data_IF_650806956306
#
_entry.id   IF_650806956306
#
_cell.length_a   1.000
_cell.length_b   1.000
_cell.length_c   1.000
_cell.angle_alpha   90.00
_cell.angle_beta   90.00
_cell.angle_gamma   90.00
#
_symmetry.space_group_name_H-M   'P 1'
#
loop_
_entity.id
_entity.type
_entity.pdbx_description
1 polymer ?
#
# COMPACT_ATOMS: atom_id res chain seq x y z
N UNK A 1 -29.51 -6.11 89.49
CA UNK A 1 -29.48 -4.81 88.49
C UNK A 1 -28.06 -4.60 88.73
N UNK A 2 -27.65 -3.74 87.60
CA UNK A 2 -28.25 -2.92 86.34
C UNK A 2 -27.60 -3.05 85.03
N UNK A 3 -28.30 -2.98 83.80
CA UNK A 3 -27.24 -2.27 82.86
C UNK A 3 -26.35 -3.04 81.81
N UNK A 4 -25.85 -3.16 80.73
CA UNK A 4 -27.05 -2.96 79.51
C UNK A 4 -26.03 -2.99 78.57
N UNK A 5 -26.82 -3.67 77.19
CA UNK A 5 -25.96 -3.52 75.91
C UNK A 5 -26.38 -4.84 75.37
N UNK A 6 -26.99 -4.78 73.70
CA UNK A 6 -27.93 -5.47 73.15
C UNK A 6 -26.71 -5.98 71.60
N UNK A 7 -26.91 -6.84 71.14
CA UNK A 7 -26.86 -7.28 69.56
C UNK A 7 -25.96 -8.79 69.63
N UNK A 8 -26.78 -9.53 69.58
CA UNK A 8 -26.30 -11.19 68.90
C UNK A 8 -26.78 -11.35 67.14
N UNK A 9 -25.61 -11.14 66.93
CA UNK A 9 -25.60 -11.83 65.81
C UNK A 9 -24.86 -13.49 65.17
N UNK A 10 -26.05 -14.18 64.72
CA UNK A 10 -25.92 -15.69 64.28
C UNK A 10 -26.92 -16.21 63.71
N UNK A 11 -26.15 -16.75 62.76
CA UNK A 11 -26.74 -17.69 61.53
C UNK A 11 -28.38 -17.67 61.28
N UNK A 12 -28.55 -17.48 59.92
CA UNK A 12 -29.30 -18.72 58.77
C UNK A 12 -29.68 -17.76 57.42
N UNK A 13 -29.02 -18.23 56.37
CA UNK A 13 -29.53 -18.05 55.35
C UNK A 13 -29.68 -19.17 54.13
N UNK A 14 -30.59 -20.32 54.20
CA UNK A 14 -30.48 -20.97 53.14
C UNK A 14 -31.83 -21.47 52.46
N UNK A 15 -32.94 -20.82 52.60
CA UNK A 15 -34.03 -21.24 51.64
C UNK A 15 -34.80 -20.09 51.52
N UNK A 16 -34.71 -19.79 50.21
CA UNK A 16 -35.73 -19.12 49.27
C UNK A 16 -34.87 -19.04 47.97
N UNK A 17 -35.57 -20.54 47.24
CA UNK A 17 -34.96 -20.40 45.60
C UNK A 17 -35.75 -20.28 45.43
N UNK A 18 -37.09 -20.90 45.44
CA UNK A 18 -38.82 -21.19 45.14
C UNK A 18 -39.13 -20.36 45.84
N UNK A 19 -39.99 -19.39 44.90
CA UNK A 19 -41.20 -18.84 44.60
C UNK A 19 -41.02 -16.63 43.99
N UNK A 20 -40.67 -17.38 42.66
CA UNK A 20 -40.24 -16.69 41.78
C UNK A 20 -41.33 -16.69 40.51
N UNK A 21 -41.94 -17.13 40.49
CA UNK A 21 -43.17 -17.81 38.87
C UNK A 21 -44.07 -16.95 38.87
N UNK A 22 -44.95 -16.05 40.13
CA UNK A 22 -46.23 -15.41 40.05
C UNK A 22 -45.65 -13.87 39.93
N UNK A 23 -44.58 -13.33 39.30
CA UNK A 23 -44.21 -12.05 39.28
C UNK A 23 -43.75 -11.80 37.14
N UNK A 24 -43.98 -12.18 36.28
CA UNK A 24 -44.09 -12.36 34.85
C UNK A 24 -44.26 -11.23 34.50
N UNK A 25 -45.07 -10.57 34.57
CA UNK A 25 -45.94 -9.09 33.79
C UNK A 25 -45.13 -7.89 34.33
N UNK A 26 -44.67 -7.64 35.74
CA UNK A 26 -44.07 -6.28 36.09
C UNK A 26 -42.68 -6.23 35.80
N UNK A 27 -41.98 -7.63 35.78
CA UNK A 27 -40.70 -7.43 35.34
C UNK A 27 -40.35 -6.49 34.21
N UNK A 28 -41.28 -7.38 32.99
CA UNK A 28 -40.65 -6.87 31.47
C UNK A 28 -41.39 -5.24 31.25
N UNK A 29 -42.83 -4.75 32.25
CA UNK A 29 -42.70 -3.45 32.36
C UNK A 29 -41.92 -2.61 32.77
N UNK A 30 -41.15 -2.94 33.84
CA UNK A 30 -40.01 -1.98 34.47
C UNK A 30 -38.95 -2.16 33.75
N UNK A 31 -38.63 -3.09 32.34
CA UNK A 31 -37.49 -3.32 32.15
C UNK A 31 -37.67 -2.28 30.98
N UNK A 32 -38.74 -2.32 30.41
CA UNK A 32 -39.25 -1.38 28.88
C UNK A 32 -39.14 0.03 29.83
N UNK A 33 -39.51 0.81 30.98
CA UNK A 33 -39.52 1.60 31.38
C UNK A 33 -38.09 2.02 31.33
N UNK A 34 -37.30 1.35 31.45
CA UNK A 34 -35.95 1.89 32.07
C UNK A 34 -34.80 1.82 30.58
N UNK A 35 -35.25 1.42 29.43
CA UNK A 35 -34.84 1.81 27.95
C UNK A 35 -34.89 3.18 27.23
N UNK A 36 -35.85 3.87 27.72
CA UNK A 36 -36.34 5.56 27.55
C UNK A 36 -34.91 6.07 27.33
N UNK A 37 -34.43 6.03 28.68
CA UNK A 37 -32.92 6.97 28.42
C UNK A 37 -31.67 6.00 27.89
N UNK A 38 -32.25 5.09 27.64
CA UNK A 38 -30.73 3.85 27.80
C UNK A 38 -30.74 3.53 26.39
N UNK A 39 -30.93 4.37 24.99
CA UNK A 39 -30.94 3.89 24.07
C UNK A 39 -29.44 3.97 23.57
N UNK A 40 -29.35 2.62 22.67
CA UNK A 40 -28.33 2.42 21.93
C UNK A 40 -28.70 2.04 20.24
N UNK A 41 -27.72 2.27 19.44
CA UNK A 41 -27.95 2.38 18.28
C UNK A 41 -28.28 0.42 17.99
N UNK A 42 -29.63 -0.36 17.63
CA UNK A 42 -29.97 -1.56 17.56
C UNK A 42 -29.65 -1.94 15.87
N UNK A 43 -29.78 -0.93 15.00
CA UNK A 43 -29.79 -1.06 13.42
C UNK A 43 -28.90 0.26 13.19
N UNK A 44 -27.59 0.10 11.75
CA UNK A 44 -27.60 1.51 11.49
C UNK A 44 -27.45 0.87 9.99
N UNK A 45 -28.79 1.51 8.97
CA UNK A 45 -28.86 1.04 7.27
C UNK A 45 -28.42 2.03 7.24
N UNK A 46 -26.91 1.91 5.66
CA UNK A 46 -26.50 3.14 5.82
C UNK A 46 -26.57 3.44 3.76
N UNK A 47 -26.61 4.28 3.73
CA UNK A 47 -27.09 4.65 2.17
C UNK A 47 -25.67 4.33 1.08
N UNK A 48 -25.89 4.07 0.08
CA UNK A 48 -24.67 3.45 -1.13
C UNK A 48 -23.94 4.60 -1.77
N UNK A 49 -23.01 4.83 -1.77
CA UNK A 49 -22.01 5.16 -2.99
C UNK A 49 -20.78 3.84 -3.46
N UNK A 50 -21.64 3.34 -4.20
CA UNK A 50 -21.48 1.85 -4.90
C UNK A 50 -20.10 1.61 -4.80
N UNK A 51 -18.76 2.30 -5.27
CA UNK A 51 -17.97 1.78 -5.32
C UNK A 51 -16.97 1.91 -3.73
N UNK A 52 -17.32 3.14 -3.08
CA UNK A 52 -16.58 3.02 -1.89
C UNK A 52 -17.66 2.23 -0.49
N UNK A 53 -18.76 1.76 -1.05
CA UNK A 53 -19.44 0.65 -0.33
C UNK A 53 -19.23 -0.49 -0.50
N UNK A 54 -18.80 -0.88 -1.50
CA UNK A 54 -18.38 -2.21 -1.74
C UNK A 54 -16.92 -2.11 -1.36
N UNK A 55 -16.24 -1.30 -1.36
CA UNK A 55 -14.84 -1.47 -0.91
C UNK A 55 -14.89 -1.31 0.83
N UNK A 56 -15.34 -0.69 1.46
CA UNK A 56 -15.81 -1.15 2.57
C UNK A 56 -16.65 -2.27 3.26
N UNK A 57 -17.36 -2.95 2.08
CA UNK A 57 -17.88 -4.21 2.38
C UNK A 57 -16.92 -5.63 2.33
N UNK A 58 -16.23 -5.34 1.42
CA UNK A 58 -14.69 -6.14 0.96
C UNK A 58 -13.60 -5.88 2.73
N UNK A 59 -13.72 -4.58 3.34
CA UNK A 59 -12.75 -4.53 4.02
C UNK A 59 -12.86 -5.61 5.65
N UNK A 60 -14.76 -5.03 5.64
CA UNK A 60 -15.98 -5.86 6.66
C UNK A 60 -15.73 -7.42 6.68
N UNK A 61 -15.64 -7.68 5.71
CA UNK A 61 -15.79 -9.38 4.97
C UNK A 61 -14.22 -9.87 5.69
N UNK A 62 -12.59 -9.21 5.05
CA UNK A 62 -11.70 -9.36 5.23
C UNK A 62 -11.57 -9.46 6.71
N UNK A 63 -12.30 -8.25 7.57
CA UNK A 63 -11.98 -8.62 9.35
C UNK A 63 -12.62 -9.64 9.68
N UNK A 64 -13.93 -10.36 9.16
CA UNK A 64 -14.94 -11.34 9.90
C UNK A 64 -14.06 -12.42 9.87
N UNK A 65 -13.39 -12.75 7.87
CA UNK A 65 -12.66 -13.81 7.52
C UNK A 65 -11.06 -14.13 8.09
N UNK A 66 -10.42 -12.67 8.70
CA UNK A 66 -9.35 -13.06 9.53
C UNK A 66 -9.62 -13.21 11.09
N UNK A 67 -10.73 -12.79 11.77
CA UNK A 67 -10.82 -13.36 13.29
C UNK A 67 -11.92 -14.63 12.93
N UNK A 68 -12.26 -15.40 11.82
CA UNK A 68 -12.88 -16.98 12.39
C UNK A 68 -11.51 -17.70 12.11
N UNK A 69 -11.75 -18.76 13.21
CA UNK A 69 -10.84 -19.57 13.54
C UNK A 69 -11.25 -20.69 13.96
N UNK A 70 -11.40 -21.82 12.60
CA UNK A 70 -12.36 -23.07 11.95
C UNK A 70 -11.20 -24.15 12.67
N UNK A 71 -11.81 -25.51 13.88
CA UNK A 71 -11.40 -26.37 14.74
C UNK A 71 -12.56 -26.91 14.94
N UNK A 72 -12.07 -28.10 15.62
CA UNK A 72 -12.76 -28.93 16.47
C UNK A 72 -13.20 -28.50 18.19
N UNK A 73 -14.67 -28.04 17.78
CA UNK A 73 -15.16 -27.24 19.13
C UNK A 73 -15.96 -28.41 20.22
N UNK A 74 -15.77 -29.63 20.04
CA UNK A 74 -15.96 -30.39 21.09
C UNK A 74 -15.24 -31.02 21.88
N UNK A 75 -15.63 -30.53 22.95
CA UNK A 75 -14.74 -30.61 24.25
C UNK A 75 -14.12 -32.39 24.78
N UNK A 76 -14.82 -33.22 24.33
CA UNK A 76 -14.36 -34.61 24.07
C UNK A 76 -14.09 -35.55 23.33
N UNK A 77 -13.27 -34.41 22.52
CA UNK A 77 -12.64 -34.87 21.58
C UNK A 77 -11.19 -34.79 21.92
N UNK A 78 -10.28 -36.05 21.32
CA UNK A 78 -8.56 -35.82 21.27
C UNK A 78 -8.24 -34.39 20.57
N UNK A 79 -9.26 -34.33 19.36
CA UNK A 79 -8.71 -33.01 18.63
C UNK A 79 -8.94 -31.56 19.40
N UNK A 80 -9.56 -31.42 20.43
CA UNK A 80 -10.11 -30.07 21.01
C UNK A 80 -9.46 -29.11 20.55
N UNK A 81 -9.96 -28.29 19.96
CA UNK A 81 -9.24 -26.56 19.68
C UNK A 81 -9.76 -25.66 20.63
N UNK A 82 -9.20 -25.44 21.81
CA UNK A 82 -9.92 -24.15 22.87
C UNK A 82 -9.96 -23.24 22.03
N UNK A 83 -8.95 -22.74 20.93
CA UNK A 83 -8.69 -21.27 20.05
C UNK A 83 -9.95 -21.21 18.92
N UNK A 84 -10.64 -22.41 18.90
CA UNK A 84 -11.72 -22.56 17.37
C UNK A 84 -13.14 -21.98 17.78
N UNK A 85 -13.50 -20.89 16.77
CA UNK A 85 -14.66 -20.54 17.17
C UNK A 85 -15.79 -21.27 16.01
N UNK A 86 -15.20 -21.78 14.96
CA UNK A 86 -16.04 -22.21 13.90
C UNK A 86 -16.06 -23.95 13.85
N UNK A 87 -16.61 -24.89 13.52
CA UNK A 87 -16.64 -26.08 13.80
C UNK A 87 -16.47 -26.45 12.18
N UNK A 88 -14.90 -26.84 12.18
CA UNK A 88 -14.53 -27.66 11.05
C UNK A 88 -14.45 -28.77 10.64
N UNK A 89 -15.24 -29.84 11.63
CA UNK A 89 -15.59 -31.49 11.31
C UNK A 89 -14.51 -32.06 11.69
N UNK A 90 -13.53 -31.65 11.99
CA UNK A 90 -11.75 -32.19 12.08
C UNK A 90 -11.99 -33.03 13.45
N UNK A 91 -12.88 -33.34 14.29
CA UNK A 91 -12.92 -33.78 15.87
C UNK A 91 -13.28 -35.50 15.50
N UNK A 92 -12.91 -36.00 14.29
CA UNK A 92 -13.29 -37.39 14.40
C UNK A 92 -12.09 -37.54 13.05
N UNK A 93 -11.63 -38.87 12.84
CA UNK A 93 -11.24 -39.08 11.51
C UNK A 93 -9.60 -39.90 12.03
N UNK A 94 -9.11 -40.71 10.48
CA UNK A 94 -8.33 -41.46 10.70
C UNK A 94 -6.77 -40.78 10.98
N UNK A 95 -5.92 -41.22 11.66
CA UNK A 95 -4.57 -41.04 11.95
C UNK A 95 -4.01 -41.36 10.43
N UNK A 96 -2.83 -40.17 9.81
CA UNK A 96 -2.48 -40.34 8.76
C UNK A 96 -0.95 -40.10 8.68
N UNK A 97 0.08 -41.20 8.14
CA UNK A 97 1.87 -41.21 8.28
C UNK A 97 1.54 -39.77 7.40
N UNK A 98 1.59 -38.95 7.80
CA UNK A 98 1.89 -37.29 7.40
C UNK A 98 3.87 -37.35 7.10
N UNK A 99 4.12 -36.58 6.04
CA UNK A 99 5.92 -36.47 5.89
C UNK A 99 5.54 -35.30 5.13
N UNK A 100 7.02 -34.78 5.98
CA UNK A 100 7.12 -32.94 5.33
C UNK A 100 8.48 -32.96 4.60
N UNK A 101 8.40 -32.49 3.81
CA UNK A 101 9.72 -32.39 2.54
C UNK A 101 10.91 -31.27 2.45
N UNK A 102 10.64 -30.64 3.86
CA UNK A 102 10.48 -28.95 3.57
C UNK A 102 10.37 -28.07 2.95
N UNK A 103 10.79 -26.55 2.78
CA UNK A 103 10.25 -26.02 2.30
C UNK A 103 12.14 -25.12 0.95
N UNK A 104 11.11 -24.58 0.14
CA UNK A 104 11.97 -23.63 -0.64
C UNK A 104 11.55 -22.12 -0.79
N UNK A 105 12.27 -21.44 -1.49
CA UNK A 105 11.59 -20.18 -1.95
C UNK A 105 12.26 -19.77 -3.14
N UNK A 106 11.25 -19.55 -4.30
CA UNK A 106 11.86 -18.60 -5.44
C UNK A 106 11.63 -17.43 -5.45
N UNK A 107 12.62 -16.51 -5.97
CA UNK A 107 12.91 -15.19 -6.55
C UNK A 107 13.27 -15.01 -7.84
N UNK A 108 12.50 -14.06 -8.00
CA UNK A 108 12.69 -13.62 -9.63
C UNK A 108 12.70 -11.93 -9.64
N UNK A 109 13.72 -11.05 -10.03
CA UNK A 109 13.82 -9.94 -10.31
C UNK A 109 12.85 -9.48 -11.39
N UNK A 110 12.37 -8.58 -11.07
CA UNK A 110 11.39 -7.52 -11.60
C UNK A 110 12.07 -6.61 -12.08
N UNK A 111 12.50 -5.48 -11.25
CA UNK A 111 13.53 -4.45 -11.74
C UNK A 111 15.29 -5.05 -12.19
N UNK A 112 16.30 -4.46 -12.34
CA UNK A 112 17.33 -4.86 -12.64
C UNK A 112 18.04 -4.96 -11.91
N UNK A 113 17.52 -3.99 -10.45
CA UNK A 113 18.18 -4.50 -9.48
C UNK A 113 17.79 -5.33 -8.34
N UNK A 114 16.50 -6.18 -8.69
CA UNK A 114 15.40 -6.60 -8.19
C UNK A 114 16.64 -7.87 -7.47
N UNK A 115 17.81 -8.11 -8.03
CA UNK A 115 18.08 -9.17 -7.52
C UNK A 115 19.10 -8.97 -5.91
N UNK A 116 18.97 -7.68 -5.79
CA UNK A 116 19.53 -7.46 -4.56
C UNK A 116 18.62 -8.18 -3.13
N UNK A 117 17.07 -8.36 -3.61
CA UNK A 117 16.04 -8.65 -2.60
C UNK A 117 16.13 -10.13 -2.95
N UNK A 118 16.44 -11.03 -4.31
CA UNK A 118 16.63 -12.13 -4.31
C UNK A 118 18.01 -13.25 -3.80
N UNK A 119 18.84 -12.24 -3.75
CA UNK A 119 20.19 -13.14 -2.64
C UNK A 119 19.70 -13.00 -1.13
N UNK A 120 18.61 -12.18 -0.86
CA UNK A 120 18.48 -12.48 0.49
C UNK A 120 17.24 -13.50 0.96
N UNK A 121 16.15 -13.41 -0.38
CA UNK A 121 14.94 -13.99 -0.10
C UNK A 121 14.97 -15.48 -0.97
N UNK A 122 16.13 -15.87 -1.88
CA UNK A 122 15.77 -17.04 -2.75
C UNK A 122 16.64 -18.29 -1.36
N UNK A 123 15.40 -19.27 -1.49
CA UNK A 123 16.41 -20.23 -0.60
C UNK A 123 16.09 -21.24 -1.18
N UNK A 124 16.72 -22.49 -1.14
CA UNK A 124 16.88 -23.70 -2.00
C UNK A 124 16.86 -24.73 -0.76
N UNK A 125 15.63 -25.77 -0.69
CA UNK A 125 15.80 -26.79 -0.14
C UNK A 125 16.65 -27.56 0.37
N UNK A 126 17.43 -27.50 1.42
CA UNK A 126 18.72 -28.26 2.17
C UNK A 126 18.69 -29.79 1.89
N UNK A 127 17.86 -30.83 1.94
CA UNK A 127 17.60 -31.81 1.49
C UNK A 127 17.61 -32.05 -0.06
N UNK A 128 17.47 -30.80 -1.23
CA UNK A 128 18.00 -31.26 -2.09
C UNK A 128 19.39 -30.16 -2.85
N UNK A 129 19.10 -29.19 -2.24
CA UNK A 129 20.51 -28.58 -2.47
C UNK A 129 19.86 -27.80 -3.75
N UNK A 130 18.61 -27.64 -3.92
CA UNK A 130 18.20 -26.74 -5.44
C UNK A 130 16.80 -26.44 -4.82
N UNK A 131 16.08 -25.57 -5.63
CA UNK A 131 14.59 -25.22 -5.24
C UNK A 131 13.64 -26.27 -5.79
N UNK A 132 13.38 -27.62 -5.17
CA UNK A 132 12.68 -28.61 -5.25
C UNK A 132 12.30 -29.20 -4.50
N UNK A 133 11.55 -30.34 -4.48
CA UNK A 133 11.77 -31.74 -3.54
C UNK A 133 12.20 -32.76 -3.21
N UNK A 134 12.65 -33.20 -2.24
CA UNK A 134 13.49 -34.82 -2.28
C UNK A 134 11.96 -35.78 -3.15
N UNK A 135 13.07 -37.21 -3.47
CA UNK A 135 11.95 -38.01 -4.44
C UNK A 135 11.14 -38.32 -3.52
N UNK A 136 9.92 -39.08 -4.25
CA UNK A 136 8.58 -38.90 -3.38
C UNK A 136 7.83 -37.78 -2.97
N UNK A 137 8.40 -36.54 -2.90
CA UNK A 137 7.67 -35.25 -2.62
C UNK A 137 7.12 -34.58 -3.78
N UNK A 138 5.83 -34.19 -3.61
CA UNK A 138 5.27 -32.95 -4.53
C UNK A 138 5.02 -31.55 -3.98
N UNK A 139 5.92 -30.42 -4.89
CA UNK A 139 6.23 -29.15 -4.26
C UNK A 139 4.40 -28.69 -4.35
N UNK A 140 4.18 -27.39 -3.48
CA UNK A 140 3.10 -27.34 -3.74
C UNK A 140 3.52 -25.59 -3.22
N UNK A 141 2.84 -24.91 -4.45
CA UNK A 141 3.15 -23.19 -4.06
C UNK A 141 2.23 -22.89 -3.28
N UNK A 142 2.74 -22.37 -1.64
CA UNK A 142 1.93 -21.73 -0.59
C UNK A 142 1.74 -19.93 -0.88
N UNK A 143 2.84 -19.38 -1.61
CA UNK A 143 1.82 -18.03 -1.90
C UNK A 143 3.06 -16.95 -2.90
N UNK A 144 2.93 -16.44 -3.76
CA UNK A 144 3.54 -15.28 -4.41
C UNK A 144 3.16 -14.30 -3.63
N UNK A 145 3.95 -13.55 -3.48
CA UNK A 145 4.45 -12.49 -3.25
C UNK A 145 5.23 -11.45 -4.35
N UNK A 146 4.81 -9.94 -4.03
CA UNK A 146 5.38 -9.10 -4.94
C UNK A 146 6.23 -8.48 -3.43
N UNK A 147 7.57 -8.18 -3.51
CA UNK A 147 8.53 -7.46 -2.59
C UNK A 147 8.75 -6.18 -3.21
N UNK A 148 8.66 -5.39 -2.82
CA UNK A 148 8.90 -3.95 -2.61
C UNK A 148 10.38 -3.41 -2.00
N UNK A 149 11.71 -2.75 -2.38
CA UNK A 149 12.28 -1.74 -1.27
C UNK A 149 12.92 -0.95 -1.87
N UNK A 150 12.07 0.54 -1.35
CA UNK A 150 12.77 1.71 -1.70
C UNK A 150 14.29 1.76 -1.05
N UNK A 151 15.08 2.37 -2.06
CA UNK A 151 16.93 2.86 -2.23
C UNK A 151 16.41 4.30 -2.55
N UNK A 152 17.50 5.28 -1.85
CA UNK A 152 18.40 6.51 -2.52
C UNK A 152 18.92 5.98 -3.36
N UNK A 153 19.39 6.59 -4.85
CA UNK A 153 20.12 6.32 -5.45
C UNK A 153 21.03 7.83 -6.06
N UNK A 154 22.59 7.63 -5.80
CA UNK A 154 22.89 9.28 -6.30
C UNK A 154 22.98 9.28 -7.49
N UNK A 155 22.08 10.60 -8.37
CA UNK A 155 22.09 10.36 -9.70
C UNK A 155 22.49 12.08 -10.04
N UNK A 156 23.27 12.43 -11.23
CA UNK A 156 24.13 13.06 -11.79
C UNK A 156 23.12 13.45 -13.12
N UNK A 157 22.27 14.66 -13.36
CA UNK A 157 22.36 14.76 -15.03
C UNK A 157 22.84 15.97 -15.46
N UNK A 158 22.94 16.09 -16.51
CA UNK A 158 24.30 17.09 -17.30
C UNK A 158 23.33 17.75 -18.08
N UNK A 159 23.11 19.31 -17.34
CA UNK A 159 22.07 20.01 -18.51
C UNK A 159 22.98 20.74 -19.39
N UNK A 160 23.32 20.37 -20.50
CA UNK A 160 23.89 21.32 -21.83
C UNK A 160 23.30 22.02 -22.46
N UNK A 161 23.42 23.71 -22.42
CA UNK A 161 23.20 24.80 -22.89
C UNK A 161 24.40 25.18 -23.90
N UNK A 162 23.42 26.03 -24.96
CA UNK A 162 24.03 26.70 -25.52
C UNK A 162 24.62 27.89 -24.85
N UNK A 163 25.67 28.57 -25.07
CA UNK A 163 26.28 29.66 -24.17
C UNK A 163 27.39 30.50 -25.08
N UNK A 164 27.64 31.64 -24.52
CA UNK A 164 29.04 32.85 -25.00
C UNK A 164 28.35 33.36 -26.28
N UNK A 165 29.30 34.41 -26.81
CA UNK A 165 28.88 35.36 -27.71
C UNK A 165 28.32 34.53 -29.01
N UNK A 166 27.30 34.93 -29.50
CA UNK A 166 26.75 34.41 -30.91
C UNK A 166 26.54 32.82 -30.71
N UNK A 167 26.24 31.96 -29.09
CA UNK A 167 25.43 30.99 -28.84
C UNK A 167 26.89 30.05 -29.76
N UNK A 168 27.74 30.15 -29.76
CA UNK A 168 28.80 29.26 -30.60
C UNK A 168 29.66 28.04 -29.52
N UNK A 169 29.27 28.43 -27.96
CA UNK A 169 29.66 27.50 -27.02
C UNK A 169 28.50 26.52 -26.60
N UNK A 170 28.98 25.59 -26.04
CA UNK A 170 27.71 24.20 -25.50
C UNK A 170 28.18 24.44 -24.10
N UNK A 171 27.66 25.20 -23.08
CA UNK A 171 27.94 24.79 -22.08
C UNK A 171 27.11 23.84 -21.02
N UNK A 172 27.53 22.70 -19.94
CA UNK A 172 27.10 22.00 -19.39
C UNK A 172 27.15 22.12 -18.30
N UNK A 173 25.86 22.16 -17.11
CA UNK A 173 25.92 22.27 -15.56
C UNK A 173 25.53 21.01 -15.32
N UNK A 174 26.15 20.26 -14.30
CA UNK A 174 25.71 19.05 -13.30
C UNK A 174 24.91 19.12 -12.51
N UNK A 175 23.62 18.73 -12.14
CA UNK A 175 22.62 18.47 -11.36
C UNK A 175 22.91 17.08 -10.08
N UNK A 176 23.60 17.22 -9.42
CA UNK A 176 23.26 16.07 -8.64
C UNK A 176 21.87 15.78 -7.57
N UNK A 177 21.49 15.07 -7.54
CA UNK A 177 20.89 15.02 -6.26
C UNK A 177 20.40 13.18 -5.76
N UNK A 178 20.27 12.72 -4.76
CA UNK A 178 19.30 11.13 -4.48
C UNK A 178 17.98 11.15 -4.68
N UNK A 179 18.28 10.48 -5.59
CA UNK A 179 16.33 9.78 -6.79
C UNK A 179 15.77 8.59 -5.67
N UNK A 180 14.89 8.61 -5.34
CA UNK A 180 14.01 7.36 -4.45
C UNK A 180 13.98 6.75 -5.51
N UNK A 181 14.46 5.80 -5.61
CA UNK A 181 13.87 4.54 -6.87
C UNK A 181 13.46 2.99 -5.85
N UNK A 182 12.71 2.53 -6.04
CA UNK A 182 12.01 1.63 -6.06
C UNK A 182 12.12 -0.30 -6.95
N UNK A 183 13.08 -0.82 -6.06
CA UNK A 183 13.53 -2.09 -6.55
C UNK A 183 12.08 -3.49 -5.98
N UNK A 184 12.05 -3.92 -7.80
CA UNK A 184 10.99 -5.22 -7.25
C UNK A 184 11.13 -6.59 -7.19
N UNK A 185 10.96 -7.71 -6.67
CA UNK A 185 11.13 -8.79 -6.99
C UNK A 185 10.12 -10.13 -6.72
N UNK A 186 9.44 -10.74 -7.53
CA UNK A 186 8.28 -11.64 -7.19
C UNK A 186 9.44 -13.08 -6.04
N UNK A 187 8.79 -12.96 -4.95
CA UNK A 187 9.12 -14.88 -4.19
C UNK A 187 8.01 -15.14 -4.01
N UNK A 188 8.45 -16.65 -4.57
CA UNK A 188 7.59 -17.60 -4.49
C UNK A 188 7.76 -18.94 -3.56
N UNK A 189 7.18 -19.03 -2.72
CA UNK A 189 7.38 -20.09 -1.44
C UNK A 189 6.60 -20.92 -1.83
N UNK A 190 7.35 -22.32 -1.55
CA UNK A 190 7.05 -23.54 -1.83
C UNK A 190 7.35 -24.55 -0.99
N UNK A 191 6.42 -25.94 -0.80
CA UNK A 191 6.39 -26.50 0.57
C UNK A 191 6.29 -27.73 -0.16
N UNK A 192 7.13 -28.63 0.67
CA UNK A 192 6.82 -30.25 -0.14
C UNK A 192 6.19 -31.33 0.90
N UNK A 193 5.42 -31.92 0.29
CA UNK A 193 4.51 -33.20 1.16
C UNK A 193 4.26 -34.44 0.34
N UNK A 194 3.97 -35.32 0.77
CA UNK A 194 3.90 -36.41 0.34
C UNK A 194 2.54 -37.15 0.96
N UNK A 195 1.89 -38.00 0.49
CA UNK A 195 0.75 -39.15 0.46
C UNK A 195 1.10 -40.07 0.48
N UNK A 196 2.41 -40.40 0.12
CA UNK A 196 2.56 -41.88 -0.30
C UNK A 196 3.46 -42.65 0.77
N UNK A 197 3.74 -44.02 1.30
CA UNK A 197 4.33 -44.20 2.31
C UNK A 197 5.47 -44.21 2.41
N UNK A 198 6.24 -43.30 3.25
CA UNK A 198 8.04 -43.22 2.96
C UNK A 198 8.70 -43.96 3.91
N UNK A 199 9.80 -44.60 4.08
CA UNK A 199 10.71 -44.89 5.10
C UNK A 199 10.52 -43.87 6.02
N UNK A 200 11.16 -44.88 7.24
CA UNK A 200 11.16 -44.10 8.52
C UNK A 200 12.40 -43.54 8.46
N UNK A 201 12.12 -42.43 9.51
CA UNK A 201 13.25 -41.33 9.20
C UNK A 201 13.85 -40.61 8.27
N UNK A 202 12.28 -40.22 7.54
CA UNK A 202 12.51 -39.71 5.93
C UNK A 202 11.92 -38.32 6.11
N UNK A 203 12.23 -37.45 5.59
CA UNK A 203 11.26 -35.78 5.31
C UNK A 203 12.39 -34.53 6.95
N UNK A 204 11.39 -33.89 7.21
CA UNK A 204 11.92 -33.05 8.34
C UNK A 204 10.86 -33.06 9.26
N UNK A 205 11.36 -33.20 10.79
CA UNK A 205 10.48 -32.60 12.26
C UNK A 205 10.47 -31.06 11.87
N UNK A 206 9.81 -31.15 12.04
CA UNK A 206 8.51 -29.88 12.47
C UNK A 206 9.08 -29.03 13.70
N UNK A 207 10.03 -28.13 13.99
CA UNK A 207 10.22 -27.22 15.38
C UNK A 207 9.34 -26.23 15.56
N UNK A 208 8.21 -25.85 14.78
CA UNK A 208 6.97 -24.41 14.73
C UNK A 208 7.62 -23.50 13.82
N UNK A 209 7.05 -22.32 14.32
CA UNK A 209 7.43 -21.19 13.32
C UNK A 209 7.74 -20.15 14.41
N UNK A 210 8.40 -18.74 14.03
CA UNK A 210 8.55 -17.69 14.88
C UNK A 210 8.92 -16.44 13.72
N UNK A 211 8.69 -15.15 13.78
CA UNK A 211 9.06 -14.01 13.24
C UNK A 211 8.11 -12.60 13.87
N UNK A 212 7.91 -11.61 12.77
CA UNK A 212 7.76 -10.21 13.32
C UNK A 212 6.02 -10.31 13.75
N UNK A 213 5.63 -9.89 15.37
CA UNK A 213 4.80 -10.37 15.95
C UNK A 213 4.52 -11.88 15.96
N UNK A 214 5.17 -13.09 16.07
CA UNK A 214 5.33 -14.45 16.44
C UNK A 214 6.13 -15.08 17.12
N UNK A 215 5.97 -15.06 18.58
CA UNK A 215 6.89 -16.39 19.41
C UNK A 215 7.06 -17.63 19.03
N UNK A 216 8.09 -18.43 18.62
CA UNK A 216 7.33 -20.00 18.74
C UNK A 216 6.95 -20.61 19.96
N UNK A 217 5.46 -20.92 19.96
CA UNK A 217 5.56 -21.18 21.23
C UNK A 217 6.30 -22.51 22.12
N UNK A 218 6.73 -23.51 21.17
CA UNK A 218 7.37 -24.36 22.27
C UNK A 218 8.86 -23.66 23.05
N UNK A 219 9.35 -22.85 22.82
CA UNK A 219 10.12 -22.12 22.95
C UNK A 219 10.39 -20.76 23.85
N UNK A 220 9.02 -20.29 23.73
CA UNK A 220 8.33 -19.30 24.10
C UNK A 220 9.07 -17.88 23.71
N UNK A 221 9.74 -17.62 22.52
CA UNK A 221 10.74 -16.86 21.95
C UNK A 221 10.67 -16.67 20.46
N UNK A 222 11.55 -15.94 20.30
CA UNK A 222 11.96 -16.10 18.64
C UNK A 222 13.58 -16.96 18.18
N UNK A 223 13.34 -18.32 18.44
CA UNK A 223 14.40 -19.21 18.21
C UNK A 223 13.67 -20.06 18.33
N UNK A 224 14.40 -21.24 17.35
CA UNK A 224 14.20 -22.88 17.08
C UNK A 224 14.50 -23.61 18.69
N UNK A 225 13.70 -24.71 18.58
CA UNK A 225 14.56 -25.90 19.68
C UNK A 225 15.77 -26.14 19.46
N UNK A 226 16.36 -26.91 20.50
CA UNK A 226 17.82 -27.17 20.45
C UNK A 226 17.75 -28.45 19.25
N UNK A 227 18.78 -28.24 18.41
CA UNK A 227 19.29 -29.19 17.11
C UNK A 227 18.11 -29.10 16.19
N UNK A 228 17.58 -27.94 15.95
CA UNK A 228 16.90 -27.23 14.17
C UNK A 228 17.41 -26.30 14.28
N UNK A 229 17.52 -26.23 12.96
CA UNK A 229 18.02 -25.11 12.07
C UNK A 229 16.97 -24.46 11.52
N UNK A 230 17.19 -22.99 10.99
CA UNK A 230 15.80 -22.06 10.55
C UNK A 230 16.07 -22.24 9.30
N UNK A 231 14.92 -22.16 8.27
CA UNK A 231 14.53 -21.51 6.95
C UNK A 231 13.90 -20.36 7.20
N UNK A 232 13.92 -19.42 5.92
CA UNK A 232 13.19 -18.12 5.23
C UNK A 232 11.55 -18.47 5.01
N UNK A 233 10.63 -17.96 5.50
CA UNK A 233 9.03 -18.62 5.10
C UNK A 233 8.51 -17.35 5.37
N UNK A 234 8.08 -16.92 3.92
CA UNK A 234 7.37 -15.88 3.13
C UNK A 234 8.74 -14.65 3.04
N UNK A 235 8.19 -13.58 2.27
CA UNK A 235 9.29 -12.51 2.44
C UNK A 235 8.98 -11.39 3.69
N UNK A 236 8.21 -11.74 4.46
CA UNK A 236 8.23 -11.25 6.02
C UNK A 236 8.70 -10.75 6.89
N UNK A 237 10.52 -11.63 6.66
CA UNK A 237 11.03 -12.42 7.67
C UNK A 237 10.34 -13.44 9.01
N UNK A 238 9.25 -13.83 8.28
CA UNK A 238 9.08 -15.06 9.37
C UNK A 238 10.04 -16.57 8.64
N UNK A 239 10.26 -17.48 9.73
CA UNK A 239 11.28 -18.64 9.77
C UNK A 239 10.26 -19.90 10.51
N UNK A 240 10.81 -20.79 9.56
CA UNK A 240 10.35 -22.27 9.99
C UNK A 240 11.76 -23.09 10.83
N UNK A 241 11.43 -23.52 11.90
CA UNK A 241 12.05 -24.53 12.60
C UNK A 241 12.18 -26.15 12.26
N UNK A 242 13.33 -26.40 11.17
CA UNK A 242 13.62 -27.56 10.84
C UNK A 242 14.12 -28.11 11.45
N UNK A 243 14.61 -29.89 11.86
CA UNK A 243 15.39 -30.84 12.11
C UNK A 243 15.73 -32.40 10.86
N UNK A 244 16.69 -32.75 10.71
CA UNK A 244 16.73 -34.18 10.15
C UNK A 244 17.58 -35.05 11.22
N UNK A 245 17.64 -34.51 12.56
CA UNK A 245 18.19 -35.08 13.59
C UNK A 245 16.97 -35.89 14.37
N UNK A 246 17.13 -37.27 13.82
CA UNK A 246 15.81 -37.90 14.60
C UNK A 246 16.08 -38.16 15.46
N UNK A 247 17.13 -38.30 16.40
CA UNK A 247 17.65 -38.58 17.89
C UNK A 247 17.25 -37.49 18.65
N UNK A 248 18.24 -36.75 18.53
CA UNK A 248 18.05 -35.35 19.40
C UNK A 248 16.87 -34.50 19.02
N UNK A 249 16.27 -34.34 17.62
CA UNK A 249 15.09 -33.58 17.84
C UNK A 249 13.80 -33.92 17.65
N UNK A 250 13.76 -35.04 17.72
CA UNK A 250 12.18 -36.14 17.91
C UNK A 250 11.21 -35.30 19.34
N UNK A 251 12.17 -35.06 20.68
CA UNK A 251 11.93 -34.53 21.79
C UNK A 251 11.04 -33.70 21.67
N UNK A 252 11.64 -32.49 20.66
CA UNK A 252 10.64 -31.18 20.11
C UNK A 252 10.28 -30.98 19.34
N UNK A 253 9.73 -32.47 18.67
CA UNK A 253 9.43 -32.50 17.06
C UNK A 253 7.50 -32.08 17.08
N UNK A 254 6.80 -31.34 16.36
CA UNK A 254 5.66 -31.00 16.44
C UNK A 254 4.64 -31.92 15.08
N UNK A 255 3.85 -33.04 15.44
CA UNK A 255 3.51 -33.56 14.66
C UNK A 255 2.83 -32.40 13.43
N UNK A 256 2.99 -32.28 12.46
CA UNK A 256 3.20 -31.36 11.02
C UNK A 256 2.33 -32.09 10.12
N UNK A 257 1.30 -31.24 10.13
CA UNK A 257 0.18 -31.71 8.30
C UNK A 257 -0.05 -31.07 7.49
N UNK A 258 1.08 -30.31 7.17
CA UNK A 258 1.24 -29.30 6.10
C UNK A 258 0.36 -27.91 6.30
N UNK A 259 1.29 -27.27 5.28
CA UNK A 259 0.44 -25.52 4.73
C UNK A 259 -0.38 -25.39 3.51
N UNK A 260 -1.49 -23.97 3.82
CA UNK A 260 -2.29 -23.57 2.86
C UNK A 260 -2.67 -22.25 3.62
N UNK A 261 -3.08 -21.57 2.07
CA UNK A 261 -3.36 -20.50 2.28
C UNK A 261 -4.73 -19.88 1.20
N UNK A 262 -4.41 -18.71 1.36
CA UNK A 262 -5.66 -18.22 0.27
C UNK A 262 -5.73 -18.42 -0.93
N UNK A 263 -4.29 -18.93 -1.72
CA UNK A 263 -4.20 -19.22 -3.26
C UNK A 263 -3.72 -20.81 -3.39
N UNK A 264 -3.72 -21.41 -2.19
CA UNK A 264 -3.58 -22.96 -3.02
C UNK A 264 -4.13 -24.07 -1.18
N UNK A 265 -4.77 -24.97 -1.34
CA UNK A 265 -5.59 -26.09 -0.12
C UNK A 265 -4.30 -26.63 -0.17
N UNK A 266 -4.51 -28.26 1.03
CA UNK A 266 -3.33 -28.41 1.77
C UNK A 266 -3.78 -30.14 0.78
N UNK A 267 -2.31 -30.31 0.21
CA UNK A 267 -2.76 -31.94 -0.35
C UNK A 267 -3.01 -32.61 0.17
N UNK A 268 -2.24 -32.74 1.70
CA UNK A 268 -2.63 -33.64 2.69
C UNK A 268 -4.21 -33.81 3.27
N UNK A 269 -4.69 -32.77 2.82
CA UNK A 269 -6.30 -32.86 3.49
C UNK A 269 -7.15 -32.59 1.83
N UNK A 270 -6.85 -33.51 0.26
CA UNK A 270 -7.11 -33.81 -0.65
C UNK A 270 -7.15 -32.02 -1.45
N UNK A 271 -6.91 -31.31 -1.33
CA UNK A 271 -6.49 -30.25 -2.13
C UNK A 271 -7.56 -28.87 -0.95
N UNK A 272 -8.10 -30.25 -0.28
CA UNK A 272 -9.14 -28.36 0.23
C UNK A 272 -8.35 -27.76 1.58
N UNK A 273 -9.38 -26.41 1.65
CA UNK A 273 -8.81 -25.25 2.70
C UNK A 273 -8.78 -25.39 4.59
N UNK A 274 -8.27 -26.97 4.71
CA UNK A 274 -8.92 -27.34 6.08
C UNK A 274 -6.88 -28.10 6.49
N UNK A 275 -7.51 -28.26 8.15
CA UNK A 275 -6.29 -29.70 8.01
C UNK A 275 -6.82 -30.74 7.81
N UNK A 276 -5.99 -31.76 7.61
CA UNK A 276 -6.39 -33.48 7.76
C UNK A 276 -7.19 -33.61 9.36
N UNK A 277 -7.95 -34.59 9.62
CA UNK A 277 -8.36 -35.02 10.81
C UNK A 277 -7.20 -35.33 11.72
N UNK A 278 -7.67 -35.13 13.26
CA UNK A 278 -6.79 -35.14 14.12
C UNK A 278 -5.36 -33.83 14.46
N UNK A 279 -5.67 -32.63 13.72
CA UNK A 279 -4.97 -31.54 13.37
C UNK A 279 -5.45 -30.09 13.55
N UNK A 280 -5.14 -29.52 13.91
CA UNK A 280 -5.99 -27.91 14.41
C UNK A 280 -5.07 -27.07 13.35
N UNK A 281 -5.69 -26.08 13.06
CA UNK A 281 -5.18 -24.75 12.11
C UNK A 281 -5.02 -23.74 12.63
N UNK A 282 -3.36 -23.42 12.25
CA UNK A 282 -3.01 -22.25 13.17
C UNK A 282 -2.79 -21.29 12.20
N UNK A 283 -2.73 -19.65 12.74
CA UNK A 283 -2.10 -18.95 11.42
C UNK A 283 -0.80 -18.37 11.52
N UNK A 284 -0.33 -18.74 10.86
CA UNK A 284 1.36 -18.14 10.73
C UNK A 284 1.59 -16.84 10.12
N UNK A 285 0.47 -16.21 9.44
CA UNK A 285 0.77 -15.40 8.96
C UNK A 285 -0.36 -14.46 7.89
N UNK A 286 0.35 -13.09 7.52
CA UNK A 286 -1.17 -12.62 6.89
C UNK A 286 -0.17 -11.97 5.75
N UNK A 287 -0.73 -12.03 4.70
CA UNK A 287 0.58 -11.58 3.60
C UNK A 287 -0.73 -10.72 2.45
N UNK A 288 -0.43 -9.78 2.57
CA UNK A 288 -1.35 -8.45 1.89
C UNK A 288 -3.06 -9.04 1.60
N UNK A 289 -3.35 -9.29 3.00
CA UNK A 289 -4.41 -9.83 3.00
C UNK A 289 -4.91 -11.29 2.80
N UNK A 290 -3.98 -11.83 1.98
CA UNK A 290 -3.58 -13.38 1.92
C UNK A 290 -3.50 -14.03 3.79
N UNK A 291 -4.22 -14.73 4.11
CA UNK A 291 -4.08 -15.54 5.05
C UNK A 291 -3.28 -16.71 4.73
N UNK A 292 -2.06 -17.27 5.75
CA UNK A 292 -1.13 -18.59 5.52
C UNK A 292 -1.42 -19.01 6.55
N UNK A 293 -2.24 -20.68 6.41
CA UNK A 293 -2.35 -21.10 7.60
C UNK A 293 -1.48 -22.44 7.66
N UNK A 294 -1.56 -23.22 9.15
CA UNK A 294 -0.87 -24.42 9.30
C UNK A 294 -1.08 -25.40 10.02
N UNK A 295 -0.97 -26.51 10.05
CA UNK A 295 -1.49 -27.81 10.28
C UNK A 295 -0.66 -28.54 11.73
N UNK A 296 -0.88 -28.71 12.76
CA UNK A 296 -0.24 -29.31 13.90
C UNK A 296 -0.81 -29.91 14.52
N UNK A 297 -0.61 -31.24 15.58
CA UNK A 297 -1.79 -31.94 16.31
C UNK A 297 -2.38 -30.83 17.39
N UNK A 298 -4.03 -31.36 17.80
CA UNK A 298 -4.03 -30.65 18.86
C UNK A 298 -3.69 -30.76 20.19
N UNK A 299 -3.59 -29.67 21.29
CA UNK A 299 -3.24 -30.12 22.73
C UNK A 299 -1.72 -29.36 22.55
N UNK A 300 -0.87 -30.00 21.44
CA UNK A 300 0.11 -28.71 21.16
C UNK A 300 0.42 -27.23 21.76
N UNK A 301 -0.78 -26.60 21.23
CA UNK A 301 -0.42 -25.14 20.87
C UNK A 301 -2.24 -24.41 21.26
N UNK A 302 -2.55 -25.73 21.60
CA UNK A 302 -4.30 -25.22 21.96
C UNK A 302 -4.13 -25.09 23.46
N UNK A 303 -3.47 -24.97 24.70
CA UNK A 303 -3.04 -24.61 25.95
C UNK A 303 -3.19 -23.06 25.93
N UNK A 304 -3.99 -22.34 26.78
CA UNK A 304 -3.66 -20.50 27.09
C UNK A 304 -4.96 -20.02 27.17
N UNK A 305 -4.61 -18.19 26.83
CA UNK A 305 -5.78 -17.60 26.79
C UNK A 305 -6.11 -17.83 25.57
N UNK A 306 -7.82 -17.43 24.95
CA UNK A 306 -8.24 -16.69 23.83
C UNK A 306 -7.27 -15.97 23.34
N UNK A 307 -6.94 -16.13 21.64
CA UNK A 307 -6.57 -15.11 21.33
C UNK A 307 -7.02 -13.49 21.12
N UNK A 308 -6.28 -12.44 21.54
CA UNK A 308 -7.47 -11.56 21.24
C UNK A 308 -7.17 -10.89 19.50
N UNK A 309 -8.66 -10.46 19.41
CA UNK A 309 -9.19 -9.61 17.77
C UNK A 309 -7.82 -9.36 17.17
N UNK A 310 -7.84 -9.44 16.10
CA UNK A 310 -7.18 -9.17 14.97
C UNK A 310 -7.72 -7.64 14.42
N UNK A 311 -7.30 -6.80 14.47
CA UNK A 311 -7.76 -5.34 14.13
C UNK A 311 -7.07 -5.06 12.63
N UNK A 312 -7.83 -4.46 11.82
CA UNK A 312 -6.92 -3.35 10.41
C UNK A 312 -6.39 -2.79 10.92
N UNK A 313 -4.99 -2.46 9.79
CA UNK A 313 -5.05 -3.21 8.97
C UNK A 313 -4.51 -4.16 8.55
N UNK A 314 -4.95 -4.85 7.58
CA UNK A 314 -4.20 -6.03 7.41
C UNK A 314 -3.54 -6.08 5.44
N UNK A 315 -2.82 -5.07 5.62
CA UNK A 315 -2.28 -5.15 4.13
C UNK A 315 -1.18 -4.02 4.69
N UNK A 316 0.13 -3.85 3.43
CA UNK A 316 1.20 -2.73 3.94
C UNK A 316 1.00 -1.55 3.30
N UNK A 317 1.11 -0.64 3.59
CA UNK A 317 0.95 1.09 2.30
C UNK A 317 2.19 0.35 1.23
N UNK A 318 1.66 1.19 -0.10
CA UNK A 318 2.13 0.80 -1.15
C UNK A 318 4.07 1.74 -0.78
N UNK A 319 4.64 1.91 -1.27
CA UNK A 319 6.10 2.53 -1.40
C UNK A 319 5.92 3.96 -1.66
N UNK A 320 5.26 3.79 -2.96
CA UNK A 320 4.99 4.80 -3.80
C UNK A 320 3.38 5.38 -3.69
N UNK A 321 3.34 6.26 -2.95
CA UNK A 321 2.41 7.20 -3.45
C UNK A 321 2.06 7.47 -4.58
N UNK A 322 0.65 7.04 -5.49
CA UNK A 322 0.30 7.78 -6.71
C UNK A 322 0.38 8.60 -6.90
N UNK A 323 1.04 9.24 -7.63
CA UNK A 323 0.41 10.71 -8.44
C UNK A 323 -0.25 11.12 -8.36
N UNK A 324 -1.15 12.04 -7.85
CA UNK A 324 -2.40 12.15 -7.77
C UNK A 324 -2.79 12.74 -9.05
N UNK A 325 -3.31 11.49 -9.97
CA UNK A 325 -3.95 12.40 -11.19
C UNK A 325 -5.56 12.82 -10.71
N UNK A 326 -5.51 14.13 -10.76
CA UNK A 326 -6.70 14.93 -10.75
C UNK A 326 -8.31 14.29 -11.81
N UNK A 327 -8.78 13.58 -11.29
CA UNK A 327 -9.76 12.71 -11.88
C UNK A 327 -11.02 14.47 -11.81
N UNK A 328 -10.97 15.02 -13.48
CA UNK A 328 -11.82 16.10 -13.97
C UNK A 328 -13.23 15.02 -13.81
N UNK A 329 -13.68 13.87 -14.56
CA UNK A 329 -14.98 13.66 -14.91
C UNK A 329 -14.85 12.03 -14.49
N UNK A 330 -16.00 11.51 -14.49
CA UNK A 330 -16.48 10.06 -14.34
C UNK A 330 -17.64 10.04 -14.76
N UNK A 331 -17.73 8.88 -16.36
CA UNK A 331 -18.88 8.66 -16.40
C UNK A 331 -19.36 7.10 -16.49
N UNK A 332 -20.91 7.20 -16.31
CA UNK A 332 -21.45 6.12 -16.11
C UNK A 332 -22.01 5.33 -16.86
N UNK A 333 -22.87 3.82 -16.84
CA UNK A 333 -23.54 3.19 -17.81
C UNK A 333 -24.62 3.88 -18.12
N UNK A 334 -25.04 4.75 -18.00
CA UNK A 334 -26.79 5.26 -18.38
C UNK A 334 -26.05 6.96 -18.12
N UNK A 335 -25.75 7.63 -19.16
CA UNK A 335 -25.88 9.05 -19.87
C UNK A 335 -24.86 9.87 -18.97
N UNK A 336 -25.41 9.78 -17.44
CA UNK A 336 -24.65 10.71 -16.57
C UNK A 336 -23.04 10.54 -16.55
N UNK A 337 -22.73 11.72 -16.76
CA UNK A 337 -21.38 11.74 -17.36
C UNK A 337 -21.37 13.19 -15.64
N UNK A 338 -20.30 12.80 -14.85
CA UNK A 338 -19.95 13.93 -13.70
C UNK A 338 -19.06 14.70 -13.66
N UNK A 339 -18.54 15.88 -13.71
CA UNK A 339 -17.09 16.72 -13.61
C UNK A 339 -17.50 17.41 -12.22
N UNK A 340 -16.07 17.61 -11.72
CA UNK A 340 -15.38 17.91 -10.65
C UNK A 340 -15.18 19.57 -11.34
N UNK A 341 -15.97 20.59 -10.66
CA UNK A 341 -15.72 22.22 -10.71
C UNK A 341 -14.61 22.15 -10.33
N UNK A 342 -13.56 23.08 -11.17
CA UNK A 342 -12.10 23.54 -10.79
C UNK A 342 -11.60 24.00 -9.44
N UNK A 343 -12.36 25.31 -9.18
CA UNK A 343 -12.37 26.21 -8.15
C UNK A 343 -13.18 25.47 -6.48
N UNK A 344 -14.54 24.84 -6.92
CA UNK A 344 -15.63 24.39 -5.12
C UNK A 344 -15.12 23.04 -5.49
N UNK A 345 -13.87 22.14 -6.00
CA UNK A 345 -14.29 20.67 -6.07
C UNK A 345 -15.32 20.08 -5.99
N UNK A 346 -16.55 20.65 -6.28
CA UNK A 346 -17.81 19.77 -5.92
C UNK A 346 -17.82 18.78 -6.98
N UNK A 347 -18.80 18.08 -7.63
CA UNK A 347 -19.29 16.90 -8.38
C UNK A 347 -20.66 17.63 -8.56
N UNK A 348 -20.45 17.92 -10.37
CA UNK A 348 -21.81 18.23 -10.78
C UNK A 348 -22.35 16.97 -12.12
N UNK A 349 -23.55 17.17 -12.33
CA UNK A 349 -24.07 16.12 -13.82
C UNK A 349 -23.26 17.16 -15.38
N UNK A 350 -22.68 16.54 -16.19
CA UNK A 350 -22.41 17.42 -17.05
C UNK A 350 -23.18 18.05 -17.81
N UNK A 351 -23.03 19.15 -18.65
CA UNK A 351 -23.98 19.34 -20.21
C UNK A 351 -23.37 18.47 -21.28
N UNK A 352 -24.52 18.51 -21.57
CA UNK A 352 -23.84 17.71 -23.59
C UNK A 352 -22.68 18.54 -23.48
N UNK A 353 -23.17 19.49 -24.22
CA UNK A 353 -21.96 20.29 -24.82
C UNK A 353 -20.34 20.30 -24.32
N UNK A 354 -20.90 20.54 -22.66
CA UNK A 354 -19.18 20.00 -21.80
C UNK A 354 -18.46 18.93 -22.34
N UNK A 355 -19.06 17.77 -22.58
CA UNK A 355 -18.17 16.28 -22.87
C UNK A 355 -17.28 16.60 -24.54
N UNK A 356 -17.75 16.88 -25.13
CA UNK A 356 -17.40 17.27 -26.50
C UNK A 356 -15.87 18.18 -25.74
N UNK A 357 -16.01 19.14 -25.59
CA UNK A 357 -15.40 19.84 -25.25
C UNK A 357 -13.60 19.36 -23.69
N UNK A 358 -13.73 18.45 -23.52
CA UNK A 358 -12.98 17.44 -21.96
C UNK A 358 -13.07 16.73 -23.30
N UNK A 359 -13.25 15.59 -24.02
CA UNK A 359 -12.88 15.18 -24.98
C UNK A 359 -11.50 15.22 -25.71
N UNK A 360 -11.22 16.76 -26.30
CA UNK A 360 -10.23 17.30 -27.06
C UNK A 360 -9.26 17.67 -26.34
N UNK A 361 -9.53 17.90 -25.28
CA UNK A 361 -8.49 18.28 -23.91
C UNK A 361 -7.45 16.84 -23.63
N UNK A 362 -8.21 15.87 -23.97
CA UNK A 362 -7.25 14.58 -23.32
C UNK A 362 -6.69 14.49 -24.86
N UNK A 363 -6.41 14.46 -25.78
CA UNK A 363 -5.99 13.99 -27.02
C UNK A 363 -5.12 15.41 -26.89
N UNK A 364 -4.75 16.56 -26.92
CA UNK A 364 -4.32 17.60 -26.95
C UNK A 364 -2.98 17.12 -25.85
N UNK A 365 -2.85 16.59 -25.35
CA UNK A 365 -1.81 16.35 -24.17
C UNK A 365 -0.61 15.69 -24.70
N UNK A 366 -0.29 15.02 -25.92
CA UNK A 366 0.19 14.63 -27.30
C UNK A 366 1.30 15.67 -27.67
N UNK A 367 0.58 17.06 -27.86
CA UNK A 367 1.63 18.15 -28.82
C UNK A 367 2.04 19.11 -27.92
N UNK A 368 3.38 18.44 -27.00
CA UNK A 368 4.06 19.56 -26.68
C UNK A 368 5.21 20.15 -27.97
N UNK A 369 4.75 21.26 -28.55
CA UNK A 369 5.22 21.66 -29.62
C UNK A 369 6.64 21.88 -29.63
N UNK A 370 7.42 20.95 -30.74
CA UNK A 370 9.00 21.51 -30.19
C UNK A 370 9.50 23.02 -30.35
N UNK A 371 10.97 22.77 -30.01
CA UNK A 371 11.78 24.08 -30.19
C UNK A 371 11.94 24.62 -31.14
N UNK A 372 11.91 23.83 -32.42
CA UNK A 372 12.27 24.03 -33.86
C UNK A 372 11.33 24.92 -34.37
N UNK A 373 9.67 24.82 -34.04
CA UNK A 373 8.80 26.06 -34.62
C UNK A 373 8.77 27.05 -33.97
N UNK A 374 9.11 27.48 -33.01
CA UNK A 374 9.60 28.74 -32.21
C UNK A 374 10.87 29.30 -32.97
N UNK A 375 11.38 28.69 -33.77
CA UNK A 375 12.85 29.44 -34.35
C UNK A 375 12.69 29.66 -35.62
N UNK A 376 11.61 28.68 -36.17
CA UNK A 376 11.21 28.96 -37.70
C UNK A 376 10.51 30.06 -38.38
N UNK A 377 9.68 30.88 -37.34
CA UNK A 377 8.89 31.67 -37.31
C UNK A 377 9.78 32.82 -37.06
N UNK A 378 10.57 33.01 -36.28
CA UNK A 378 11.09 34.06 -35.99
C UNK A 378 12.42 34.54 -37.49
N UNK A 379 13.17 33.65 -37.56
CA UNK A 379 13.90 33.39 -39.10
C UNK A 379 12.74 34.26 -40.09
N UNK A 380 11.82 33.48 -40.29
CA UNK A 380 10.91 33.80 -41.72
C UNK A 380 10.57 35.02 -41.53
N UNK A 381 10.12 35.85 -40.47
CA UNK A 381 9.75 37.24 -39.93
C UNK A 381 11.23 38.26 -40.43
N UNK A 382 12.23 37.58 -39.81
CA UNK A 382 13.19 38.43 -40.18
C UNK A 382 14.29 38.62 -41.76
N UNK A 383 13.66 37.74 -42.46
CA UNK A 383 14.18 37.69 -44.02
C UNK A 383 13.29 38.50 -44.49
N UNK A 384 11.74 38.45 -44.30
CA UNK A 384 10.86 39.00 -44.62
C UNK A 384 11.10 40.44 -44.97
N UNK A 385 11.07 40.60 -43.50
CA UNK A 385 11.55 42.68 -43.23
C UNK A 385 12.87 42.67 -44.15
N UNK A 386 13.67 41.93 -44.49
CA UNK A 386 15.20 42.59 -44.66
C UNK A 386 14.44 42.38 -46.16
N UNK A 387 14.01 41.73 -46.68
CA UNK A 387 13.48 41.55 -48.24
C UNK A 387 12.91 43.13 -48.71
N UNK A 388 11.83 43.22 -47.62
CA UNK A 388 11.00 44.39 -47.84
C UNK A 388 11.65 45.77 -48.05
N UNK A 389 12.55 45.60 -46.89
CA UNK A 389 13.95 47.38 -46.62
C UNK A 389 14.65 47.25 -47.84
N UNK A 390 15.17 45.90 -48.51
CA UNK A 390 15.83 45.68 -49.98
C UNK A 390 15.31 46.35 -50.68
N UNK A 391 13.48 45.95 -50.78
CA UNK A 391 12.70 46.29 -51.69
C UNK A 391 12.44 47.89 -52.08
N UNK A 392 12.16 48.69 -50.84
CA UNK A 392 11.82 49.76 -50.84
C UNK A 392 13.23 50.69 -51.13
N UNK A 393 14.23 50.15 -50.54
CA UNK A 393 15.99 50.86 -50.95
C UNK A 393 15.76 50.65 -52.40
N UNK A 394 15.74 49.72 -53.30
CA UNK A 394 15.75 49.33 -54.89
C UNK A 394 14.75 50.25 -55.31
N UNK A 395 13.74 50.54 -54.80
CA UNK A 395 12.64 51.35 -55.67
C UNK A 395 12.99 52.85 -55.39
N UNK A 396 13.72 53.23 -54.20
CA UNK A 396 13.68 54.67 -54.00
C UNK A 396 15.26 54.75 -54.67
N UNK A 397 16.17 53.98 -55.23
CA UNK A 397 17.23 54.00 -56.13
C UNK A 397 16.78 54.32 -57.28
N UNK A 398 15.51 53.58 -57.89
CA UNK A 398 15.37 53.97 -58.85
C UNK A 398 14.79 54.80 -59.61
N UNK A 399 13.71 55.25 -58.48
CA UNK A 399 13.50 56.75 -58.36
C UNK A 399 14.20 57.72 -58.56
N UNK A 400 15.11 57.87 -57.42
CA UNK A 400 16.50 58.89 -58.10
C UNK A 400 17.25 58.83 -58.94
N UNK A 401 17.48 57.65 -59.87
CA UNK A 401 18.05 57.35 -61.33
C UNK A 401 16.96 58.40 -62.41
N UNK A 402 15.71 58.58 -61.89
CA UNK A 402 14.78 58.66 -63.02
C UNK A 402 14.24 60.45 -63.19
N UNK A 403 15.10 60.70 -61.67
CA UNK A 403 14.76 62.23 -61.72
C UNK A 403 16.00 62.91 -61.75
N UNK A 404 16.59 62.47 -62.32
CA UNK A 404 18.44 63.05 -62.12
C UNK A 404 18.64 64.40 -64.00
N UNK A 405 17.58 64.61 -64.05
CA UNK A 405 17.37 65.71 -65.34
C UNK A 405 16.01 66.89 -64.70
N UNK A 406 16.49 67.74 -64.11
CA UNK A 406 15.54 69.30 -64.58
C UNK A 406 16.51 69.39 -63.16
N UNK A 407 17.26 71.30 -63.03
CA UNK A 407 17.49 72.03 -62.14
C UNK A 407 15.73 73.02 -62.60
N UNK A 408 15.76 74.26 -62.04
CA UNK A 408 16.34 74.54 -60.61
C UNK A 408 15.40 76.14 -60.01
N UNK A 409 15.72 76.84 -58.88
CA UNK A 409 15.07 78.13 -59.15
C UNK A 409 14.12 77.96 -57.48
N UNK A 410 13.97 78.50 -56.05
CA UNK A 410 14.89 79.50 -55.88
C UNK A 410 14.84 79.93 -54.15
N UNK A 411 15.51 80.62 -53.70
CA UNK A 411 15.51 81.26 -52.36
C UNK A 411 14.93 82.16 -51.85
N UNK A 412 14.41 82.84 -50.79
CA UNK A 412 14.55 83.51 -50.53
C UNK A 412 14.37 83.78 -49.00
N UNK A 413 15.23 84.66 -48.61
CA UNK A 413 15.43 84.64 -46.72
C UNK A 413 15.48 85.98 -46.28
N UNK A 414 14.84 86.66 -45.16
CA UNK A 414 15.09 87.60 -44.17
C UNK A 414 15.04 87.81 -42.70
N UNK A 415 16.41 87.73 -42.05
CA UNK A 415 16.43 87.97 -40.93
C UNK A 415 14.99 88.77 -39.56
N UNK A 416 15.19 88.88 -38.59
CA UNK A 416 16.03 88.55 -37.15
C UNK A 416 15.81 89.38 -36.06
N UNK A 417 15.28 89.02 -35.32
CA UNK A 417 16.28 88.92 -34.04
C UNK A 417 15.02 88.82 -32.79
N UNK A 418 15.95 88.63 -30.99
CA UNK A 418 16.79 88.43 -30.61
C UNK A 418 16.14 88.01 -29.01
N UNK A 419 17.24 88.23 -28.11
CA UNK A 419 16.65 87.10 -27.04
C UNK A 419 16.22 88.02 -26.06
N UNK A 420 15.40 87.20 -24.99
CA UNK A 420 15.59 87.89 -23.41
C UNK A 420 15.55 86.72 -22.58
N UNK A 421 16.08 86.41 -21.53
CA UNK A 421 15.67 85.46 -20.15
C UNK A 421 14.24 85.85 -19.18
N UNK A 422 13.66 85.57 -18.68
CA UNK A 422 12.98 85.17 -17.71
C UNK A 422 13.39 84.19 -16.76
N UNK A 423 13.53 83.87 -15.64
CA UNK A 423 12.82 82.66 -14.88
C UNK A 423 12.09 83.05 -14.00
N UNK A 424 11.04 82.41 -13.72
CA UNK A 424 10.23 81.76 -12.67
C UNK A 424 10.55 80.22 -11.88
N UNK A 425 10.64 80.21 -10.87
CA UNK A 425 10.87 78.87 -9.96
C UNK A 425 9.50 78.28 -9.01
N UNK A 426 9.42 77.48 -8.72
CA UNK A 426 9.50 77.03 -7.28
C UNK A 426 7.30 76.85 -7.44
N UNK A 427 6.75 76.08 -7.54
CA UNK A 427 6.00 74.85 -6.11
C UNK A 427 6.29 73.75 -6.30
N UNK A 428 6.27 73.20 -5.00
CA UNK A 428 6.44 71.67 -4.86
C UNK A 428 5.16 71.71 -4.00
N UNK A 429 4.70 69.92 -4.29
CA UNK A 429 4.35 69.41 -2.78
C UNK A 429 4.55 67.84 -2.93
N UNK A 430 4.99 67.50 -1.52
CA UNK A 430 5.18 66.39 -1.63
C UNK A 430 4.07 65.21 -0.48
N UNK A 431 4.33 64.37 0.28
CA UNK A 431 5.44 63.06 0.02
C UNK A 431 4.37 61.91 0.66
N UNK A 432 4.53 60.50 -0.02
CA UNK A 432 4.77 59.17 1.40
C UNK A 432 5.45 58.07 0.22
N UNK A 433 6.32 57.01 0.74
CA UNK A 433 7.22 57.32 1.98
C UNK A 433 6.31 56.29 3.31
N UNK A 434 6.94 55.48 3.53
CA UNK A 434 7.56 54.25 3.85
C UNK A 434 6.99 53.14 4.71
N UNK A 435 7.49 52.17 5.19
CA UNK A 435 8.43 51.01 5.33
C UNK A 435 8.63 49.62 5.01
N UNK A 436 9.65 49.31 4.84
CA UNK A 436 9.95 47.61 5.08
C UNK A 436 10.07 47.58 6.45
N UNK A 437 9.92 46.32 6.92
CA UNK A 437 10.82 45.82 8.03
C UNK A 437 11.26 44.18 7.50
N UNK A 438 11.81 43.61 8.09
CA UNK A 438 12.68 41.97 7.90
C UNK A 438 12.84 41.56 9.83
N UNK A 439 12.41 40.10 9.59
CA UNK A 439 13.25 38.93 9.89
C UNK A 439 12.56 37.77 11.09
N UNK A 440 13.32 36.81 10.78
CA UNK A 440 13.90 35.92 11.99
C UNK A 440 13.04 34.49 11.52
N UNK A 441 14.15 33.63 11.97
CA UNK A 441 13.54 31.83 11.93
C UNK A 441 13.11 31.43 13.07
N UNK A 442 12.72 30.30 13.48
CA UNK A 442 13.59 29.66 14.16
C UNK A 442 13.13 28.36 14.02
N UNK A 443 14.52 27.09 14.28
CA UNK A 443 14.74 25.41 14.09
C UNK A 443 13.44 25.26 15.27
N UNK A 444 13.06 23.91 15.31
CA UNK A 444 13.44 22.78 16.07
C UNK A 444 12.80 21.53 15.58
N UNK A 445 13.41 20.89 15.13
CA UNK A 445 13.44 19.01 16.24
C UNK A 445 12.49 18.50 16.46
#
# INVERSE_FOLDING_TARGET
MPSGGIWPGVFLHHRQVLDLCTSSTTALQKWQESTLNNLVAIECSGLTVNKMASSVRQVAERYYKINTIPGCVNPDSKNFNFQANVDDASCEGPVTNLSFGGIFQRCTALTSDGNAICDETAQKNPATGDYSCPQQYNSTLLRSETVERGYNHYECHSHCRKCGFLWLRTCCDQTCGDAYRVRRAKVETYWCSTTQKTPEYSGYLFGGLFGPGMQNPLTKSNSCPPNYFTQHFLSNGMMVCLSNDYEAGTRFSVPFAGFFSCQSGNPLAKGQNRCPPQFSQHLASISDGCQILYCVQSGVFTGGQLKPIRLPPFTRPPMVSMIATNTVAVMTEGDCSWVRVGETKMWRLAKPGEINQMASMFDTSSSQMSGGEKAGVAIGVMVLVALVVAGTVFIMKRRKRFSATRLSRGYEEIHGEGENESSVEIQREQPNENVNENSTQPLLS
#
